data_IF_030812133063
#
_entry.id   IF_030812133063
#
_cell.length_a   1.000
_cell.length_b   1.000
_cell.length_c   1.000
_cell.angle_alpha   90.00
_cell.angle_beta   90.00
_cell.angle_gamma   90.00
#
_symmetry.space_group_name_H-M   'P 1'
#
loop_
_entity.id
_entity.type
_entity.pdbx_description
1 polymer ?
#
# COMPACT_ATOMS: atom_id res chain seq x y z
N UNK A 1 16.54 -2.62 28.87
CA UNK A 1 15.08 -2.86 28.80
C UNK A 1 14.40 -1.68 27.57
N UNK A 2 14.81 -2.23 26.18
CA UNK A 2 13.87 -1.51 25.26
C UNK A 2 12.53 -1.79 25.29
N UNK A 3 12.06 -0.69 25.70
CA UNK A 3 10.43 -0.54 25.60
C UNK A 3 9.92 -0.50 23.95
N UNK A 4 9.45 -1.56 23.43
CA UNK A 4 8.79 -1.07 22.09
C UNK A 4 7.87 -0.81 22.26
N UNK A 5 7.11 -0.08 22.05
CA UNK A 5 5.80 0.92 21.73
C UNK A 5 5.53 1.91 23.27
N UNK A 6 5.82 2.71 23.46
CA UNK A 6 5.51 3.61 24.41
C UNK A 6 5.87 4.97 24.83
N UNK A 7 6.89 5.22 23.76
CA UNK A 7 7.47 6.22 23.77
C UNK A 7 7.14 7.22 22.31
N UNK A 8 7.92 8.20 22.10
CA UNK A 8 7.79 9.17 21.15
C UNK A 8 8.33 8.24 20.09
N UNK A 9 7.88 7.87 18.85
CA UNK A 9 8.22 7.22 17.40
C UNK A 9 9.67 7.48 17.29
N UNK A 10 10.20 6.04 17.67
CA UNK A 10 11.94 6.08 17.01
C UNK A 10 12.72 6.10 16.02
N UNK A 11 13.59 5.41 15.57
CA UNK A 11 14.13 4.74 14.20
C UNK A 11 13.09 3.43 14.32
N UNK A 12 12.64 3.06 13.05
CA UNK A 12 12.16 1.61 12.71
C UNK A 12 12.27 0.79 13.15
N UNK A 13 14.17 0.76 13.08
CA UNK A 13 14.55 -0.48 13.19
C UNK A 13 14.63 -0.91 15.23
N UNK A 14 14.43 0.12 15.73
CA UNK A 14 14.26 -0.17 17.35
C UNK A 14 12.93 -0.11 17.56
N UNK A 15 12.18 0.21 16.79
CA UNK A 15 10.78 0.30 17.06
C UNK A 15 9.84 -1.49 16.26
N UNK A 16 10.68 -2.05 15.87
CA UNK A 16 10.16 -3.25 15.06
C UNK A 16 11.08 -4.43 16.08
N UNK A 17 9.97 -5.33 17.31
CA UNK A 17 10.15 -6.13 17.41
C UNK A 17 10.74 -7.32 16.48
N UNK A 18 11.83 -7.74 17.37
CA UNK A 18 12.89 -8.86 16.76
C UNK A 18 12.26 -10.31 16.95
N UNK A 19 12.84 -10.86 15.89
CA UNK A 19 12.39 -12.43 15.52
C UNK A 19 12.30 -12.84 16.85
N UNK A 20 11.61 -13.87 17.16
CA UNK A 20 11.19 -14.57 18.64
C UNK A 20 11.05 -14.02 19.99
N UNK A 21 11.03 -12.38 19.48
CA UNK A 21 10.69 -11.41 20.73
C UNK A 21 9.48 -12.11 21.67
N UNK A 22 9.46 -12.28 22.60
CA UNK A 22 8.33 -12.50 23.77
C UNK A 22 8.06 -11.27 24.49
N UNK A 23 6.87 -11.11 24.38
CA UNK A 23 6.51 -9.75 25.48
C UNK A 23 6.23 -10.40 26.77
N UNK A 24 6.69 -9.66 28.02
CA UNK A 24 6.92 -10.16 28.84
C UNK A 24 5.46 -9.93 29.52
N UNK A 25 4.36 -8.97 29.46
CA UNK A 25 3.26 -9.12 29.93
C UNK A 25 2.48 -9.68 29.48
N UNK A 26 2.36 -10.00 27.69
CA UNK A 26 1.18 -11.36 27.19
C UNK A 26 1.64 -12.69 27.09
N UNK A 27 3.34 -12.90 27.32
CA UNK A 27 3.91 -14.23 26.80
C UNK A 27 3.93 -14.34 24.95
N UNK A 28 3.30 -13.45 24.32
CA UNK A 28 3.35 -13.46 22.96
C UNK A 28 4.73 -13.40 22.82
N UNK A 29 4.85 -13.89 21.14
CA UNK A 29 5.84 -14.47 20.99
C UNK A 29 5.85 -13.73 19.35
N UNK A 30 6.32 -13.01 18.82
CA UNK A 30 6.67 -12.29 16.87
C UNK A 30 7.26 -13.18 16.62
N UNK A 31 6.31 -14.08 15.70
CA UNK A 31 6.90 -14.99 14.82
C UNK A 31 6.77 -14.43 13.41
N UNK A 32 6.30 -13.86 12.98
CA UNK A 32 5.83 -13.07 11.49
C UNK A 32 6.79 -12.58 10.79
N UNK A 33 7.04 -12.73 9.21
CA UNK A 33 7.99 -12.71 8.55
C UNK A 33 7.58 -12.40 7.00
N UNK A 34 8.54 -12.59 6.54
CA UNK A 34 8.11 -12.45 4.37
C UNK A 34 7.23 -13.39 4.33
N UNK A 35 6.81 -14.92 4.62
CA UNK A 35 6.20 -15.26 4.66
C UNK A 35 5.12 -14.91 4.96
N UNK A 36 4.81 -14.15 6.08
CA UNK A 36 3.62 -13.65 6.23
C UNK A 36 2.73 -12.61 5.47
N UNK A 37 3.84 -11.86 4.88
CA UNK A 37 3.51 -10.92 3.65
C UNK A 37 3.47 -11.48 2.37
N UNK A 38 4.17 -12.60 1.99
CA UNK A 38 3.24 -13.55 1.03
C UNK A 38 1.76 -13.95 1.45
N UNK A 39 1.95 -14.73 2.03
CA UNK A 39 0.39 -15.13 2.14
C UNK A 39 -0.89 -13.83 2.66
N UNK A 40 -0.65 -12.64 3.12
CA UNK A 40 -1.52 -11.65 3.53
C UNK A 40 -1.76 -10.91 1.85
N UNK A 41 -0.36 -10.64 0.95
CA UNK A 41 -0.63 -10.60 -0.69
C UNK A 41 -1.36 -11.24 -1.17
N UNK A 42 -0.94 -12.97 -1.34
CA UNK A 42 -2.06 -13.60 -2.21
C UNK A 42 -3.39 -13.80 -1.44
N UNK A 43 -3.31 -13.48 -0.23
CA UNK A 43 -5.08 -13.24 0.24
C UNK A 43 -6.00 -12.10 -0.17
N UNK A 44 -5.40 -11.29 -0.38
CA UNK A 44 -5.62 -10.13 -1.62
C UNK A 44 -6.11 -10.79 -2.96
N UNK A 45 -5.42 -11.41 -3.43
CA UNK A 45 -5.47 -12.14 -4.88
C UNK A 45 -6.55 -12.91 -4.23
N UNK A 46 -7.35 -13.96 -3.71
CA UNK A 46 -7.66 -14.75 -3.58
C UNK A 46 -9.51 -13.58 -3.62
N UNK A 47 -8.78 -12.75 -3.04
CA UNK A 47 -10.44 -11.73 -2.42
C UNK A 47 -10.84 -11.04 -3.74
N UNK A 48 -9.97 -10.54 -5.02
CA UNK A 48 -9.84 -10.28 -5.92
C UNK A 48 -10.66 -11.04 -6.71
N UNK A 49 -10.48 -12.44 -7.06
CA UNK A 49 -11.07 -13.25 -7.63
C UNK A 49 -12.37 -13.82 -7.17
N UNK A 50 -12.76 -13.88 -5.90
CA UNK A 50 -13.85 -14.01 -5.01
C UNK A 50 -14.64 -12.70 -5.27
N UNK A 51 -14.32 -11.48 -5.40
CA UNK A 51 -15.15 -10.27 -5.41
C UNK A 51 -15.26 -10.08 -6.80
N UNK A 52 -14.45 -10.62 -8.03
CA UNK A 52 -14.72 -10.60 -9.64
C UNK A 52 -16.38 -11.36 -9.86
N UNK A 53 -15.87 -13.14 -8.68
CA UNK A 53 -17.13 -13.96 -9.10
C UNK A 53 -18.46 -13.11 -8.61
N UNK A 54 -18.46 -12.32 -7.21
CA UNK A 54 -19.40 -11.78 -7.31
C UNK A 54 -20.27 -10.88 -7.96
N UNK A 55 -19.05 -9.76 -8.43
CA UNK A 55 -19.23 -8.82 -9.47
C UNK A 55 -20.06 -9.28 -10.97
N UNK A 56 -19.53 -10.30 -11.23
CA UNK A 56 -20.27 -10.84 -12.42
C UNK A 56 -21.61 -11.12 -12.23
N UNK A 57 -22.52 -11.74 -11.18
CA UNK A 57 -23.05 -11.80 -10.94
C UNK A 57 -24.24 -10.91 -10.46
N UNK A 58 -23.77 -9.68 -10.46
CA UNK A 58 -24.25 -8.23 -10.82
C UNK A 58 -24.14 -7.84 -12.12
N UNK A 59 -23.68 -8.23 -12.94
CA UNK A 59 -22.93 -7.44 -14.49
C UNK A 59 -24.54 -7.55 -15.36
N UNK A 60 -24.75 -7.15 -16.06
CA UNK A 60 -25.48 -6.94 -16.95
C UNK A 60 -25.07 -7.96 -18.58
N UNK A 61 -23.80 -7.63 -18.36
CA UNK A 61 -22.58 -8.01 -19.43
C UNK A 61 -21.69 -9.38 -18.71
N UNK A 62 -21.03 -9.51 -20.16
CA UNK A 62 -19.64 -10.61 -19.68
C UNK A 62 -18.41 -10.19 -19.31
N UNK A 63 -18.91 -8.68 -18.60
CA UNK A 63 -17.48 -7.71 -18.34
C UNK A 63 -17.89 -7.28 -17.01
N UNK A 64 -16.74 -6.79 -16.15
CA UNK A 64 -16.88 -6.51 -14.49
C UNK A 64 -17.09 -4.56 -15.06
N UNK A 65 -18.21 -3.95 -14.35
CA UNK A 65 -18.28 -3.04 -14.91
C UNK A 65 -16.80 -2.25 -13.89
N UNK A 66 -16.64 -0.72 -14.44
CA UNK A 66 -15.75 -0.34 -13.29
C UNK A 66 -15.98 -0.04 -11.96
N UNK A 67 -18.33 0.60 -12.06
CA UNK A 67 -18.29 0.70 -10.79
C UNK A 67 -18.29 -0.36 -9.89
N UNK A 68 -18.49 -1.77 -10.69
CA UNK A 68 -18.59 -2.83 -9.80
C UNK A 68 -17.34 -3.34 -9.50
N UNK A 69 -15.74 -3.30 -9.77
CA UNK A 69 -14.51 -3.17 -9.41
C UNK A 69 -14.58 -2.57 -8.34
N UNK A 70 -14.91 -1.35 -8.21
CA UNK A 70 -14.69 -0.27 -6.61
C UNK A 70 -15.69 -1.05 -5.76
N UNK A 71 -17.05 -1.02 -5.76
CA UNK A 71 -17.93 -1.27 -4.80
C UNK A 71 -17.75 -3.01 -4.76
N UNK A 72 -17.06 -3.94 -5.45
CA UNK A 72 -17.22 -5.16 -5.12
C UNK A 72 -15.47 -5.92 -4.86
N UNK A 73 -14.94 -5.41 -5.69
CA UNK A 73 -14.06 -6.41 -6.43
C UNK A 73 -12.51 -5.93 -5.20
N UNK A 74 -12.36 -4.86 -5.57
CA UNK A 74 -11.22 -4.06 -4.83
C UNK A 74 -11.76 -3.95 -2.79
N UNK A 75 -12.97 -4.16 -2.21
CA UNK A 75 -12.93 -4.29 -1.25
C UNK A 75 -12.96 -5.51 -0.50
N UNK A 76 -13.19 -6.73 -1.46
CA UNK A 76 -12.70 -8.10 -1.37
C UNK A 76 -11.26 -8.28 -1.47
N UNK A 77 -10.84 -7.65 -2.15
CA UNK A 77 -9.56 -7.30 -2.44
C UNK A 77 -8.23 -7.24 -0.91
N UNK A 78 -9.07 -6.10 -0.60
CA UNK A 78 -8.16 -5.10 0.28
C UNK A 78 -8.80 -5.63 1.86
N UNK A 79 -9.61 -6.42 2.18
CA UNK A 79 -10.79 -6.91 2.87
C UNK A 79 -10.07 -8.21 3.45
N UNK A 80 -9.41 -8.70 2.64
CA UNK A 80 -8.77 -10.32 2.62
C UNK A 80 -7.55 -10.31 2.77
N UNK A 81 -6.96 -9.08 2.56
CA UNK A 81 -5.16 -8.89 2.76
C UNK A 81 -5.58 -8.43 4.55
N UNK A 82 -5.99 -7.24 4.77
CA UNK A 82 -6.38 -6.96 5.60
C UNK A 82 -6.82 -7.79 6.47
N UNK A 83 -7.49 -8.58 6.78
CA UNK A 83 -7.89 -9.97 7.15
C UNK A 83 -6.64 -10.79 7.56
N UNK A 84 -5.94 -11.43 6.86
CA UNK A 84 -4.83 -12.12 6.69
C UNK A 84 -3.71 -11.29 7.58
N UNK A 85 -3.57 -9.78 7.60
CA UNK A 85 -2.84 -8.73 8.23
C UNK A 85 -3.49 -9.41 9.50
N UNK A 86 -4.30 -8.98 9.91
CA UNK A 86 -5.20 -9.43 11.27
C UNK A 86 -4.84 -10.88 11.98
N UNK A 87 -5.47 -11.95 10.98
CA UNK A 87 -4.61 -12.99 11.38
C UNK A 87 -3.44 -13.23 12.11
N UNK A 88 -2.24 -12.98 11.42
CA UNK A 88 -0.56 -12.50 11.36
C UNK A 88 -0.39 -11.87 12.72
N UNK A 89 -1.14 -11.15 13.38
CA UNK A 89 -0.69 -10.16 14.25
C UNK A 89 -1.51 -11.10 15.53
N UNK A 90 -2.61 -11.17 15.24
CA UNK A 90 -3.83 -12.39 16.59
C UNK A 90 -2.54 -13.22 16.60
N UNK A 91 -1.75 -14.25 16.17
CA UNK A 91 -1.47 -15.38 15.73
C UNK A 91 -0.16 -15.34 15.82
N UNK A 92 0.58 -14.37 15.07
CA UNK A 92 1.65 -14.43 15.25
C UNK A 92 2.80 -13.78 15.30
N UNK A 93 2.00 -12.39 16.30
CA UNK A 93 2.56 -11.13 16.50
C UNK A 93 2.19 -10.81 17.97
N UNK A 94 2.21 -9.58 18.51
CA UNK A 94 2.01 -9.02 19.76
C UNK A 94 0.57 -8.53 19.68
N UNK A 95 -0.26 -9.24 18.34
CA UNK A 95 -2.09 -8.97 18.49
C UNK A 95 -2.23 -6.91 18.76
N UNK A 96 -0.74 -6.73 18.46
CA UNK A 96 -1.45 -5.03 18.59
C UNK A 96 -1.10 -4.42 16.91
N UNK A 97 -1.48 -4.78 16.01
CA UNK A 97 -1.13 -3.23 14.60
C UNK A 97 -0.17 -2.27 14.36
N UNK A 98 -0.06 -1.25 15.97
CA UNK A 98 0.60 -0.58 16.61
C UNK A 98 2.02 -0.89 17.03
N UNK A 99 1.89 -2.22 17.35
CA UNK A 99 3.65 -2.49 17.94
C UNK A 99 3.90 -3.42 16.75
N UNK A 100 3.24 -4.59 16.01
CA UNK A 100 3.17 -5.12 15.14
C UNK A 100 4.21 -4.41 13.31
N UNK A 101 3.25 -3.45 13.16
CA UNK A 101 3.45 -3.42 11.74
C UNK A 101 3.06 -1.60 11.90
N UNK A 102 3.33 -0.06 12.93
CA UNK A 102 3.48 0.35 12.97
C UNK A 102 2.43 0.96 12.76
N UNK A 103 1.25 0.66 12.81
CA UNK A 103 -0.16 1.69 12.45
C UNK A 103 -0.34 2.30 13.42
N UNK A 104 0.15 3.25 13.39
CA UNK A 104 -0.24 4.79 14.45
C UNK A 104 -0.02 5.71 13.17
N UNK A 105 -1.40 6.47 13.24
CA UNK A 105 -1.56 7.85 12.28
C UNK A 105 -1.99 9.23 13.40
N UNK A 106 -1.38 10.03 12.70
CA UNK A 106 -1.11 11.51 13.17
C UNK A 106 -1.86 12.68 12.75
N UNK A 107 -2.80 13.06 13.34
CA UNK A 107 -3.22 14.37 12.20
C UNK A 107 -2.20 15.67 11.54
N UNK A 108 -1.02 15.84 12.31
CA UNK A 108 -0.01 16.77 12.58
C UNK A 108 0.67 16.38 10.86
N UNK A 109 0.66 14.82 10.57
CA UNK A 109 1.79 14.63 9.56
C UNK A 109 0.70 14.51 8.02
N UNK A 110 -0.41 15.05 8.02
CA UNK A 110 -0.83 15.27 7.13
C UNK A 110 -0.78 16.34 6.30
N UNK A 111 0.32 17.13 6.60
CA UNK A 111 1.35 18.02 5.67
C UNK A 111 2.06 17.26 5.08
N UNK A 112 2.12 16.11 5.16
CA UNK A 112 3.14 15.59 3.99
C UNK A 112 2.44 15.04 2.75
N UNK A 113 0.89 15.42 2.58
CA UNK A 113 -0.09 14.69 1.55
C UNK A 113 0.67 16.01 0.17
N UNK A 114 1.26 17.17 0.53
CA UNK A 114 1.81 18.39 -0.15
C UNK A 114 3.50 17.47 -0.88
N UNK A 115 3.52 16.48 0.16
CA UNK A 115 4.89 16.10 -0.52
C UNK A 115 4.16 14.68 -1.48
N UNK A 116 2.94 14.15 -1.08
CA UNK A 116 2.84 13.02 -2.01
C UNK A 116 2.40 13.71 -3.57
N UNK A 117 1.46 15.03 -3.38
CA UNK A 117 1.34 15.75 -4.22
C UNK A 117 2.42 16.17 -5.74
N UNK A 118 3.60 16.74 -4.86
CA UNK A 118 4.77 17.35 -5.68
C UNK A 118 5.48 15.95 -6.22
N UNK A 119 5.55 14.72 -5.68
CA UNK A 119 6.22 13.46 -5.79
C UNK A 119 4.69 12.97 -7.18
N UNK A 120 3.72 13.00 -7.34
CA UNK A 120 3.18 12.68 -8.34
C UNK A 120 3.49 13.64 -9.62
N UNK A 121 3.70 14.94 -9.65
CA UNK A 121 3.96 15.40 -10.69
C UNK A 121 5.87 15.43 -11.02
N UNK A 122 6.68 14.90 -10.28
CA UNK A 122 7.88 14.10 -10.51
C UNK A 122 7.34 12.95 -11.25
N UNK A 123 6.71 11.92 -10.88
CA UNK A 123 6.34 10.89 -11.23
C UNK A 123 5.37 11.14 -12.69
N UNK A 124 4.82 11.90 -12.66
CA UNK A 124 4.42 11.93 -14.46
C UNK A 124 5.49 12.79 -15.39
N UNK A 125 6.56 13.45 -14.75
CA UNK A 125 7.50 14.17 -15.91
C UNK A 125 8.70 12.68 -16.44
N UNK A 126 8.98 11.79 -15.24
CA UNK A 126 9.04 10.50 -15.71
C UNK A 126 8.67 9.64 -16.19
N UNK A 127 7.71 9.40 -16.10
CA UNK A 127 6.17 8.98 -17.19
C UNK A 127 6.59 9.30 -18.82
N UNK A 128 6.45 10.45 -18.91
CA UNK A 128 6.42 11.02 -19.74
C UNK A 128 7.60 11.39 -20.59
N UNK A 129 8.70 11.23 -20.07
CA UNK A 129 10.40 10.93 -20.58
C UNK A 129 10.45 9.70 -20.62
N UNK A 130 9.91 8.25 -20.24
CA UNK A 130 10.22 6.86 -20.84
C UNK A 130 9.23 7.01 -21.88
N UNK A 131 7.90 7.00 -21.90
CA UNK A 131 7.05 6.68 -22.95
C UNK A 131 7.61 7.80 -24.35
N UNK A 132 8.06 8.83 -23.99
CA UNK A 132 9.06 9.48 -25.18
C UNK A 132 10.16 9.15 -25.56
N UNK A 133 11.03 8.36 -24.87
CA UNK A 133 12.24 8.09 -25.22
C UNK A 133 12.37 6.67 -26.05
N UNK A 134 11.25 5.84 -25.25
CA UNK A 134 10.77 4.20 -25.59
C UNK A 134 9.82 3.88 -26.48
N UNK A 135 9.08 5.25 -26.94
CA UNK A 135 8.28 5.28 -28.07
C UNK A 135 6.95 4.14 -27.60
N UNK A 136 6.82 4.01 -26.44
CA UNK A 136 5.43 3.01 -25.75
C UNK A 136 4.51 4.08 -24.90
N UNK A 137 3.33 3.66 -25.29
CA UNK A 137 2.14 4.36 -24.46
C UNK A 137 2.05 3.70 -23.21
N UNK A 138 1.72 4.65 -22.19
CA UNK A 138 1.25 3.80 -20.63
C UNK A 138 -0.26 3.86 -20.89
N UNK A 139 -0.84 2.87 -20.94
CA UNK A 139 -2.30 2.68 -21.01
C UNK A 139 -2.86 2.60 -19.80
N UNK A 140 -2.54 3.43 -18.39
CA UNK A 140 -3.75 2.72 -17.08
C UNK A 140 -4.89 2.55 -16.87
N UNK A 141 -5.36 1.14 -16.98
CA UNK A 141 -7.06 0.66 -17.13
C UNK A 141 -7.30 1.31 -16.11
N UNK A 142 -6.79 0.82 -14.85
CA UNK A 142 -7.52 2.24 -13.65
C UNK A 142 -7.61 3.56 -13.94
N UNK A 143 -6.89 4.60 -14.26
CA UNK A 143 -7.07 5.86 -14.90
C UNK A 143 -7.83 5.82 -15.79
N UNK A 144 -8.33 5.52 -16.27
CA UNK A 144 -9.22 5.16 -17.66
C UNK A 144 -10.65 4.75 -17.17
N UNK A 145 -10.46 4.09 -16.06
CA UNK A 145 -11.77 3.47 -15.76
C UNK A 145 -12.45 4.67 -14.94
N UNK A 146 -11.37 5.25 -13.80
CA UNK A 146 -11.96 6.21 -12.93
C UNK A 146 -12.50 7.31 -13.89
N UNK A 147 -11.82 7.62 -15.29
CA UNK A 147 -12.45 8.89 -15.95
C UNK A 147 -13.94 8.68 -16.51
N UNK A 148 -14.19 7.58 -16.55
CA UNK A 148 -15.57 7.13 -17.16
C UNK A 148 -16.65 6.75 -15.94
N UNK A 149 -15.84 7.15 -14.51
CA UNK A 149 -17.29 6.97 -13.33
C UNK A 149 -18.17 8.34 -12.92
N UNK A 150 -19.27 7.97 -12.72
CA UNK A 150 -20.32 9.62 -12.04
C UNK A 150 -21.07 8.74 -11.18
N UNK A 151 -21.44 9.79 -10.32
CA UNK A 151 -22.36 9.36 -9.03
C UNK A 151 -21.86 8.68 -8.17
N UNK A 152 -22.39 7.55 -7.66
CA UNK A 152 -22.17 6.24 -6.32
C UNK A 152 -20.50 6.30 -6.98
N UNK A 153 -20.43 5.10 -8.08
CA UNK A 153 -19.13 4.79 -8.79
C UNK A 153 -17.79 5.81 -8.55
N UNK A 154 -18.07 6.88 -9.07
CA UNK A 154 -17.06 7.92 -8.67
C UNK A 154 -16.45 7.84 -7.08
N UNK A 155 -17.51 8.27 -6.43
CA UNK A 155 -17.19 8.13 -4.76
C UNK A 155 -16.68 7.08 -4.50
N UNK A 156 -17.25 6.13 -4.51
CA UNK A 156 -16.53 4.58 -4.39
C UNK A 156 -15.15 4.58 -4.72
N UNK A 157 -14.69 5.19 -6.38
CA UNK A 157 -13.68 4.56 -6.91
C UNK A 157 -12.35 6.11 -5.92
N UNK A 158 -12.71 6.94 -5.64
CA UNK A 158 -11.64 8.09 -5.06
C UNK A 158 -11.78 8.10 -3.50
N UNK A 159 -12.67 7.03 -2.88
CA UNK A 159 -12.99 6.89 -1.32
C UNK A 159 -11.43 5.42 -1.53
N UNK A 160 -11.73 4.16 -2.31
CA UNK A 160 -11.00 3.04 -2.61
C UNK A 160 -9.63 3.75 -3.19
N UNK A 161 -9.53 4.40 -4.16
CA UNK A 161 -7.95 5.08 -4.16
C UNK A 161 -7.38 6.10 -3.57
N UNK A 162 -7.70 6.46 -2.87
CA UNK A 162 -6.68 8.02 -2.32
C UNK A 162 -6.88 7.44 -0.83
N UNK A 163 -7.68 6.62 -0.28
CA UNK A 163 -7.66 5.91 1.03
C UNK A 163 -7.47 4.10 1.16
N UNK A 164 -7.75 3.40 0.46
CA UNK A 164 -8.49 2.36 1.11
C UNK A 164 -7.20 0.83 0.51
N UNK A 165 -6.95 1.57 -0.19
CA UNK A 165 -5.83 0.71 -1.35
C UNK A 165 -4.65 1.64 -0.94
N UNK A 166 -4.19 2.45 -0.46
CA UNK A 166 -2.86 3.21 0.18
C UNK A 166 -2.90 2.52 1.67
N UNK A 167 -3.91 2.74 2.63
CA UNK A 167 -3.89 2.16 3.82
C UNK A 167 -3.44 0.37 3.83
N UNK A 168 -4.22 -0.17 2.83
CA UNK A 168 -3.40 -1.69 2.32
C UNK A 168 -2.08 -1.88 1.97
N UNK A 169 -2.13 -1.20 1.23
CA UNK A 169 -0.83 -1.06 0.93
C UNK A 169 0.37 -0.92 1.25
N UNK A 170 0.46 0.45 2.39
CA UNK A 170 1.15 0.73 3.45
C UNK A 170 1.65 -0.46 4.52
N UNK A 171 0.36 -0.57 4.98
CA UNK A 171 0.56 -1.97 5.50
C UNK A 171 1.09 -3.20 5.23
N UNK A 172 0.92 -3.79 4.16
CA UNK A 172 1.37 -4.79 3.59
C UNK A 172 3.52 -4.31 3.27
N UNK A 173 3.25 -3.33 2.60
CA UNK A 173 4.96 -2.92 2.18
C UNK A 173 5.54 -2.29 3.29
N UNK A 174 5.26 -1.20 4.08
CA UNK A 174 6.20 -0.93 4.94
C UNK A 174 5.84 -1.71 6.33
N UNK A 175 4.76 -1.63 6.66
CA UNK A 175 4.14 -2.44 8.36
C UNK A 175 4.82 -3.74 8.06
N UNK A 176 4.86 -4.77 7.17
CA UNK A 176 4.95 -6.12 7.09
C UNK A 176 6.09 -6.24 6.37
N UNK A 177 6.26 -6.11 5.03
CA UNK A 177 7.52 -6.34 4.33
C UNK A 177 8.58 -5.60 4.78
N UNK A 178 8.85 -4.35 4.43
CA UNK A 178 10.02 -3.71 5.07
C UNK A 178 10.91 -4.26 6.45
N UNK A 179 9.69 -4.04 7.39
CA UNK A 179 10.22 -4.55 8.93
C UNK A 179 10.18 -6.34 8.72
N UNK A 180 10.11 -6.57 7.90
CA UNK A 180 10.42 -8.01 8.07
C UNK A 180 11.74 -7.99 7.26
N UNK A 181 12.11 -7.29 6.13
CA UNK A 181 13.62 -6.88 5.18
C UNK A 181 14.84 -6.25 6.41
N UNK A 182 14.43 -5.37 7.13
CA UNK A 182 15.44 -4.78 7.81
C UNK A 182 15.81 -5.73 9.23
N UNK A 183 15.13 -6.42 9.42
CA UNK A 183 15.60 -7.56 10.62
C UNK A 183 16.72 -8.66 9.69
N UNK A 184 17.20 -8.47 8.30
CA UNK A 184 18.04 -9.27 7.37
C UNK A 184 19.31 -8.39 6.85
N UNK A 185 18.74 -7.33 6.43
CA UNK A 185 19.47 -5.90 5.99
C UNK A 185 19.76 -4.77 6.39
N UNK A 186 20.87 -4.27 5.35
CA UNK A 186 20.57 -2.73 6.03
C UNK A 186 19.32 -2.00 5.58
N UNK A 187 19.26 -0.62 6.23
CA UNK A 187 17.93 0.08 6.31
C UNK A 187 17.94 0.52 4.61
N UNK A 188 18.75 0.99 3.84
CA UNK A 188 18.86 1.18 2.53
C UNK A 188 18.77 -0.39 1.55
N UNK A 189 18.96 -1.14 1.71
CA UNK A 189 18.67 -2.14 1.09
C UNK A 189 17.38 -2.87 1.44
N UNK A 190 16.42 -2.72 2.00
CA UNK A 190 15.73 -2.73 2.60
C UNK A 190 13.96 -2.07 2.11
N UNK A 191 14.54 -0.58 2.36
CA UNK A 191 13.55 0.10 1.42
C UNK A 191 13.71 -0.09 -0.11
N UNK A 192 15.39 -0.53 -0.76
CA UNK A 192 15.08 -0.77 -2.04
C UNK A 192 14.62 -1.91 -2.39
N UNK A 193 14.47 -2.95 -1.51
CA UNK A 193 14.11 -4.09 -1.95
C UNK A 193 12.37 -4.09 -2.18
N UNK A 194 12.09 -3.32 -1.02
CA UNK A 194 10.34 -2.88 -0.56
C UNK A 194 9.96 -2.08 -1.91
N UNK A 195 10.35 -1.15 -2.09
CA UNK A 195 9.78 -0.27 -3.49
C UNK A 195 10.38 -1.10 -4.45
N UNK A 196 10.79 -1.69 -4.89
CA UNK A 196 11.44 -2.91 -5.86
C UNK A 196 10.12 -3.51 -5.96
N UNK A 197 10.17 -4.38 -5.20
CA UNK A 197 8.77 -5.27 -5.25
C UNK A 197 6.98 -4.32 -5.38
N UNK A 198 6.99 -3.07 -4.66
CA UNK A 198 5.96 -2.54 -4.63
C UNK A 198 6.12 -2.35 -6.21
N UNK A 199 6.86 -1.50 -6.50
CA UNK A 199 6.69 -0.95 -8.15
C UNK A 199 6.38 -2.35 -9.10
N UNK A 200 7.23 -3.30 -9.06
CA UNK A 200 6.68 -4.48 -9.72
C UNK A 200 5.67 -4.93 -9.54
N UNK A 201 4.78 -5.54 -8.28
CA UNK A 201 3.55 -5.76 -8.66
C UNK A 201 2.57 -5.22 -9.23
N UNK A 202 2.34 -3.81 -9.66
CA UNK A 202 1.77 -2.91 -10.28
C UNK A 202 1.73 -3.81 -11.92
N UNK A 203 2.28 -4.18 -12.26
CA UNK A 203 2.77 -5.07 -13.79
C UNK A 203 1.78 -6.14 -13.50
N UNK A 204 1.65 -6.70 -12.48
CA UNK A 204 0.84 -7.79 -12.43
C UNK A 204 -0.19 -7.82 -12.79
N UNK A 205 -0.87 -6.36 -12.17
CA UNK A 205 -2.58 -5.87 -12.16
C UNK A 205 -2.71 -5.32 -13.14
N UNK A 206 -2.06 -4.72 -13.77
CA UNK A 206 -2.17 -3.78 -14.95
C UNK A 206 -0.71 -3.48 -16.05
N UNK A 207 -0.49 -4.70 -16.95
CA UNK A 207 0.93 -4.46 -17.84
C UNK A 207 1.06 -3.20 -18.02
N UNK A 208 -0.05 -1.89 -18.25
CA UNK A 208 -0.30 -0.97 -18.90
C UNK A 208 0.75 0.48 -17.91
N UNK A 209 1.04 -0.11 -16.32
CA UNK A 209 1.93 0.42 -15.79
C UNK A 209 3.19 0.67 -16.03
N UNK A 210 3.98 -0.52 -16.93
CA UNK A 210 5.20 -0.76 -17.33
C UNK A 210 5.47 0.58 -17.19
N UNK A 211 5.33 1.94 -17.66
CA UNK A 211 5.88 3.37 -18.32
C UNK A 211 6.64 3.70 -16.66
N UNK A 212 5.26 3.70 -15.89
CA UNK A 212 5.34 4.36 -14.28
C UNK A 212 6.37 3.51 -13.38
N UNK A 213 6.94 2.77 -13.69
CA UNK A 213 8.11 1.54 -12.36
C UNK A 213 9.15 2.70 -11.99
N UNK A 214 9.58 3.59 -12.74
CA UNK A 214 10.57 4.10 -12.22
C UNK A 214 10.22 4.78 -11.34
N UNK A 215 9.05 5.75 -11.71
CA UNK A 215 8.29 6.77 -10.57
C UNK A 215 7.57 5.90 -9.84
N UNK A 216 6.84 4.72 -9.50
CA UNK A 216 6.24 3.95 -8.75
C UNK A 216 7.60 3.60 -7.80
N UNK A 217 8.66 3.45 -8.12
CA UNK A 217 10.30 2.69 -7.51
C UNK A 217 10.33 4.07 -6.75
N UNK A 218 10.29 5.48 -6.99
CA UNK A 218 10.99 6.62 -6.69
C UNK A 218 10.10 6.71 -5.32
N UNK A 219 8.56 6.69 -5.45
CA UNK A 219 7.49 6.80 -4.46
C UNK A 219 8.01 5.99 -3.30
N UNK A 220 8.65 4.85 -4.01
CA UNK A 220 8.17 3.61 -3.07
C UNK A 220 9.85 3.61 -2.14
N UNK A 221 10.26 3.76 -2.65
CA UNK A 221 11.97 4.56 -1.92
C UNK A 221 11.28 5.82 -0.78
N UNK A 222 10.82 6.70 -1.05
CA UNK A 222 10.32 8.07 -0.22
C UNK A 222 9.51 7.41 1.10
N UNK A 223 8.33 6.56 0.62
CA UNK A 223 7.75 6.27 1.68
C UNK A 223 8.28 5.10 2.65
N UNK A 224 9.25 4.04 1.94
CA UNK A 224 10.18 3.19 2.99
C UNK A 224 11.43 4.39 3.65
N UNK A 225 11.76 5.48 3.07
CA UNK A 225 12.55 5.71 3.96
C UNK A 225 11.83 6.87 5.17
N UNK A 226 10.42 7.49 4.74
CA UNK A 226 9.70 7.88 5.75
C UNK A 226 9.56 7.02 7.20
N UNK A 227 8.89 5.53 6.67
CA UNK A 227 8.69 4.84 7.32
C UNK A 227 10.13 4.53 8.07
N UNK A 228 11.20 4.46 7.97
CA UNK A 228 12.27 4.02 8.50
C UNK A 228 13.02 4.93 9.31
N UNK A 229 12.50 6.44 9.17
CA UNK A 229 12.41 7.64 10.15
C UNK A 229 12.18 7.82 11.36
N UNK A 230 10.75 6.94 11.35
CA UNK A 230 9.55 7.50 11.87
C UNK A 230 9.16 5.96 12.80
N UNK A 231 9.53 4.99 12.47
CA UNK A 231 9.03 3.77 12.87
C UNK A 231 7.32 3.56 12.78
N UNK A 232 6.46 4.50 12.11
CA UNK A 232 5.28 4.12 12.08
C UNK A 232 4.99 4.91 10.71
N UNK A 233 3.60 4.41 10.16
CA UNK A 233 2.58 4.21 8.89
C UNK A 233 2.60 6.06 8.64
N UNK A 234 2.15 6.85 9.71
CA UNK A 234 1.70 7.99 9.39
C UNK A 234 1.88 8.91 8.37
N UNK A 235 3.55 9.10 8.15
CA UNK A 235 3.97 10.22 7.13
C UNK A 235 4.13 9.47 5.85
N UNK A 236 3.99 8.42 5.89
CA UNK A 236 3.78 7.00 4.13
C UNK A 236 2.45 7.20 4.46
N UNK A 237 1.96 7.27 4.56
CA UNK A 237 0.10 6.78 4.19
C UNK A 237 -0.53 8.01 4.51
N UNK A 238 0.34 9.32 4.86
CA UNK A 238 0.00 10.80 3.82
C UNK A 238 0.29 11.29 2.59
N UNK A 239 1.69 10.89 2.53
CA UNK A 239 2.15 11.28 1.35
C UNK A 239 1.47 10.42 0.06
N UNK A 240 1.50 9.02 0.48
CA UNK A 240 0.30 7.66 -0.71
C UNK A 240 -0.85 8.49 -1.03
N UNK A 241 -1.48 8.87 0.23
CA UNK A 241 -2.63 9.73 -0.28
C UNK A 241 -2.71 10.99 -0.86
N UNK A 242 -1.35 11.71 -1.02
CA UNK A 242 -1.75 12.77 -1.52
C UNK A 242 -1.34 12.75 -2.96
N UNK A 243 -0.77 11.34 -3.08
CA UNK A 243 0.06 10.72 -4.22
C UNK A 243 -1.48 10.60 -4.94
N UNK A 244 -1.45 9.86 -4.74
CA UNK A 244 -3.38 9.36 -5.39
C UNK A 244 -4.06 10.08 -6.04
N UNK A 245 -4.13 11.37 -4.43
CA UNK A 245 -5.12 12.11 -4.21
C UNK A 245 -5.25 13.11 -5.67
N UNK A 246 -3.91 13.56 -6.05
CA UNK A 246 -3.98 13.78 -7.18
C UNK A 246 -4.70 13.64 -8.76
N UNK A 247 -4.74 12.31 -8.93
CA UNK A 247 -4.93 11.51 -9.93
C UNK A 247 -6.69 11.30 -9.80
N UNK A 248 -7.18 10.99 -8.45
CA UNK A 248 -8.12 11.06 -8.41
C UNK A 248 -9.15 12.61 -8.12
N UNK A 249 -8.09 14.02 -8.27
CA UNK A 249 -8.89 15.32 -8.44
C UNK A 249 -8.68 15.45 -9.61
N UNK A 250 -8.14 14.91 -10.74
CA UNK A 250 -8.78 15.07 -12.32
C UNK A 250 -9.91 14.31 -12.66
N UNK A 251 -10.44 13.58 -11.83
CA UNK A 251 -11.67 12.76 -11.96
C UNK A 251 -12.87 13.71 -11.56
N UNK A 252 -13.04 14.55 -10.79
CA UNK A 252 -14.17 15.47 -10.36
C UNK A 252 -13.89 16.74 -10.97
N UNK A 253 -12.68 17.14 -11.72
CA UNK A 253 -13.14 18.98 -11.88
C UNK A 253 -12.74 18.51 -13.69
N UNK A 254 -13.03 17.33 -13.97
CA UNK A 254 -12.66 17.10 -15.73
C UNK A 254 -13.83 16.26 -16.08
#
# INVERSE_FOLDING_TARGET
MTFYGTGPAGRLREDTPPQGYQDPDTGRVVRWGLTDFALAWFAGLVGALIGGSIALGFSSSDSISPTLSFLVVLPCQDGTSLAAVWWTSSSRGLGSWARDFGVRLFTKDLIWIFLGVALQFVVGILTSLVTTLFHVSSDQSVANDLDAMNGLGAIAAVVGVVFIAPFTEEILYRGVLLRSLIRRMSDYAAIATSAGIFALVHLLGDPGTAPLLPGLFVLGCVLGYMTVQTGNLSRAFAIHMGFNGVTALFLVLY
#
